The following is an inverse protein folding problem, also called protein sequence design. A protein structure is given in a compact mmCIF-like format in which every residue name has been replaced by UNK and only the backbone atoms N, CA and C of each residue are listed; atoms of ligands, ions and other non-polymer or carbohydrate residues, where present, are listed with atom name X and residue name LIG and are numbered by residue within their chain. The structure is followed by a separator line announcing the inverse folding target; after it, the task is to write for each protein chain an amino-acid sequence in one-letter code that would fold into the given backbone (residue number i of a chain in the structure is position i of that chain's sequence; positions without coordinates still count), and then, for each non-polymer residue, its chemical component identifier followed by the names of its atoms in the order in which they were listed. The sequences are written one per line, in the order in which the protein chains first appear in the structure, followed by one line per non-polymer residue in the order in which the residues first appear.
data_IF_859050744650
#
_entry.id   IF_859050744650
#
_cell.length_a   1.000
_cell.length_b   1.000
_cell.length_c   1.000
_cell.angle_alpha   90.00
_cell.angle_beta   90.00
_cell.angle_gamma   90.00
#
_symmetry.space_group_name_H-M   'P 1'
#
loop_
_entity.id
_entity.type
_entity.pdbx_description
1 polymer ?
#
# COMPACT_ATOMS: atom_id res chain seq x y z
N UNK A 1 2.89 2.35 11.06
CA UNK A 1 2.37 0.85 11.41
C UNK A 1 1.05 1.30 11.02
N UNK A 2 0.48 -0.01 10.45
CA UNK A 2 -0.78 0.05 9.89
C UNK A 2 -2.09 -0.68 11.19
N UNK A 3 -2.68 0.09 10.95
CA UNK A 3 -3.81 -0.02 12.45
C UNK A 3 -4.71 -1.43 11.87
N UNK A 4 -4.79 -2.44 13.07
CA UNK A 4 -5.84 -3.38 13.26
C UNK A 4 -7.04 -3.16 14.34
N UNK A 5 -7.82 -2.94 13.79
CA UNK A 5 -9.28 -3.39 14.26
C UNK A 5 -10.07 -4.53 14.49
N UNK A 6 -10.48 -5.02 15.57
CA UNK A 6 -11.20 -6.09 15.74
C UNK A 6 -12.45 -5.87 16.15
N UNK A 7 -13.81 -6.42 15.89
CA UNK A 7 -15.17 -6.47 16.07
C UNK A 7 -15.81 -7.84 16.76
N UNK A 8 -15.67 -7.97 17.46
CA UNK A 8 -16.27 -9.32 18.29
C UNK A 8 -17.21 -9.05 19.38
N UNK A 9 -18.58 -9.22 19.27
CA UNK A 9 -19.82 -9.34 20.40
C UNK A 9 -19.65 -9.84 21.60
N UNK A 10 -18.56 -10.75 21.27
CA UNK A 10 -18.23 -12.05 22.97
C UNK A 10 -16.69 -11.48 23.52
N UNK A 11 -17.30 -11.40 24.43
CA UNK A 11 -15.85 -10.24 25.18
C UNK A 11 -14.94 -11.64 25.28
N UNK A 12 -15.29 -12.97 25.73
CA UNK A 12 -13.80 -13.97 25.70
C UNK A 12 -13.55 -14.06 24.39
N UNK A 13 -14.42 -14.46 23.07
CA UNK A 13 -13.65 -14.05 22.06
C UNK A 13 -12.67 -13.15 21.77
N UNK A 14 -13.01 -12.43 22.04
CA UNK A 14 -12.46 -10.61 21.76
C UNK A 14 -11.04 -10.87 22.69
N UNK A 15 -11.21 -11.04 23.80
CA UNK A 15 -9.83 -10.99 24.64
C UNK A 15 -8.83 -12.00 23.83
N UNK A 16 -9.52 -13.48 23.48
CA UNK A 16 -8.77 -14.45 22.74
C UNK A 16 -8.44 -14.20 21.50
N UNK A 17 -8.98 -13.45 20.66
CA UNK A 17 -8.53 -12.96 19.48
C UNK A 17 -7.41 -11.85 19.57
N UNK A 18 -7.48 -10.68 20.65
CA UNK A 18 -6.77 -9.92 20.89
C UNK A 18 -5.53 -10.51 21.32
N UNK A 19 -5.31 -11.17 21.99
CA UNK A 19 -4.20 -12.44 22.59
C UNK A 19 -3.29 -12.51 21.54
N UNK A 20 -4.27 -13.09 20.48
CA UNK A 20 -3.10 -13.97 19.62
C UNK A 20 -2.64 -13.15 18.39
N UNK A 21 -3.31 -11.80 18.02
CA UNK A 21 -3.22 -10.90 17.24
C UNK A 21 -1.77 -9.87 17.80
N UNK A 22 -1.97 -10.14 19.64
CA UNK A 22 -0.94 -9.28 20.12
C UNK A 22 0.75 -10.35 20.14
N UNK A 23 0.38 -11.49 20.53
CA UNK A 23 1.63 -12.43 20.39
C UNK A 23 2.68 -12.37 18.99
N UNK A 24 1.39 -12.71 17.91
CA UNK A 24 2.10 -12.32 16.51
C UNK A 24 2.68 -10.95 16.24
N UNK A 25 1.95 -9.75 16.91
CA UNK A 25 3.03 -8.19 16.53
C UNK A 25 4.16 -8.73 17.20
N UNK A 26 4.30 -8.65 18.64
CA UNK A 26 5.51 -8.86 19.67
C UNK A 26 6.61 -10.05 18.89
N UNK A 27 6.17 -10.71 18.08
CA UNK A 27 7.55 -12.06 17.75
C UNK A 27 7.95 -11.17 16.11
N UNK A 28 6.72 -10.85 15.46
CA UNK A 28 7.17 -10.69 13.42
C UNK A 28 7.17 -9.53 13.32
N UNK A 29 6.32 -8.33 14.04
CA UNK A 29 6.12 -7.06 12.78
C UNK A 29 6.04 -5.80 13.88
N UNK A 30 7.19 -4.95 13.86
CA UNK A 30 6.36 -3.42 13.83
C UNK A 30 6.01 -2.71 12.83
N UNK A 31 5.69 -3.90 12.23
CA UNK A 31 4.45 -3.05 11.09
C UNK A 31 2.79 -2.69 11.28
N UNK A 32 2.44 -3.18 12.67
CA UNK A 32 1.09 -3.43 13.14
C UNK A 32 0.95 -2.79 13.88
N UNK A 33 -0.14 -1.95 14.40
CA UNK A 33 -0.52 -2.01 15.81
C UNK A 33 -2.04 -2.02 16.10
N UNK A 34 -2.58 -2.77 17.37
CA UNK A 34 -3.79 -3.07 17.64
C UNK A 34 -4.62 -1.94 17.90
N UNK A 35 -5.06 -0.83 17.05
CA UNK A 35 -5.96 0.64 17.24
C UNK A 35 -7.10 0.46 18.10
N UNK A 36 -8.07 -0.31 18.04
CA UNK A 36 -9.05 -0.77 18.14
C UNK A 36 -9.39 -2.41 18.44
N UNK A 37 -10.45 -2.60 20.13
CA UNK A 37 -11.10 -3.54 19.72
C UNK A 37 -12.55 -3.39 20.33
N UNK A 38 -13.24 -3.82 20.14
CA UNK A 38 -15.06 -3.26 19.93
C UNK A 38 -15.98 -4.28 20.63
N UNK A 39 -16.35 -4.56 21.14
CA UNK A 39 -17.52 -5.39 21.69
C UNK A 39 -18.75 -4.71 20.22
N UNK A 40 -18.86 -3.89 20.02
CA UNK A 40 -20.26 -2.92 18.87
C UNK A 40 -19.64 -2.22 18.23
N UNK A 41 -19.98 -2.92 17.16
CA UNK A 41 -19.77 -2.26 15.53
C UNK A 41 -19.51 -0.63 15.79
N UNK A 42 -20.63 -0.18 16.49
CA UNK A 42 -20.62 1.70 16.76
C UNK A 42 -19.34 1.92 16.63
N UNK A 43 -18.60 0.96 17.66
CA UNK A 43 -17.22 1.93 18.18
C UNK A 43 -16.35 1.76 17.18
N UNK A 44 -16.38 1.09 15.82
CA UNK A 44 -16.13 0.59 14.98
C UNK A 44 -16.34 1.77 13.61
N UNK A 45 -17.50 1.64 13.43
CA UNK A 45 -18.36 3.24 12.36
C UNK A 45 -17.45 4.83 13.32
N UNK A 46 -17.82 4.84 14.34
CA UNK A 46 -17.36 5.96 15.41
C UNK A 46 -15.73 6.39 14.87
N UNK A 47 -14.48 5.13 15.03
CA UNK A 47 -13.87 5.22 14.62
C UNK A 47 -12.89 5.70 12.91
N UNK A 48 -14.03 4.76 12.42
CA UNK A 48 -14.33 4.99 11.01
C UNK A 48 -14.20 6.86 10.44
N UNK A 49 -15.49 7.30 11.43
CA UNK A 49 -15.49 8.41 10.77
C UNK A 49 -14.60 9.55 11.51
N UNK A 50 -13.60 8.75 12.99
CA UNK A 50 -13.13 10.11 13.26
C UNK A 50 -11.97 9.94 12.67
N UNK A 51 -11.11 9.18 12.45
CA UNK A 51 -9.90 8.48 11.92
C UNK A 51 -9.37 8.28 10.62
N UNK A 52 -10.38 8.45 9.82
CA UNK A 52 -10.54 7.73 8.38
C UNK A 52 -9.34 7.00 8.19
N UNK A 53 -9.12 5.78 8.61
CA UNK A 53 -7.86 5.14 8.58
C UNK A 53 -7.43 5.04 6.96
N UNK A 54 -6.37 4.65 6.87
CA UNK A 54 -6.29 4.23 5.06
C UNK A 54 -5.46 2.35 5.11
N UNK A 55 -5.59 1.59 4.58
CA UNK A 55 -5.22 0.59 4.61
C UNK A 55 -4.99 -0.35 6.04
N UNK A 56 -6.10 -0.10 6.81
CA UNK A 56 -6.30 -0.74 7.91
C UNK A 56 -6.63 -2.16 7.67
N UNK A 57 -6.32 -3.24 9.11
CA UNK A 57 -6.79 -4.89 8.74
C UNK A 57 -7.78 -4.76 9.51
N UNK A 58 -8.60 -5.13 9.17
CA UNK A 58 -10.34 -5.59 10.09
C UNK A 58 -10.28 -6.96 10.65
N UNK A 59 -10.18 -7.29 11.75
CA UNK A 59 -11.11 -8.62 12.14
C UNK A 59 -12.33 -8.67 12.32
N UNK A 60 -13.33 -9.30 11.76
CA UNK A 60 -14.53 -8.88 11.77
C UNK A 60 -15.50 -10.29 12.04
N UNK A 61 -16.32 -10.62 13.13
CA UNK A 61 -17.00 -10.87 13.40
C UNK A 61 -18.55 -10.91 12.50
N UNK A 62 -19.04 -11.79 11.54
CA UNK A 62 -20.39 -11.15 11.34
C UNK A 62 -21.73 -11.46 12.45
N UNK A 63 -21.56 -12.49 12.96
CA UNK A 63 -23.06 -12.40 14.00
C UNK A 63 -22.45 -11.42 15.56
N UNK A 64 -22.78 -10.13 14.88
CA UNK A 64 -22.53 -9.01 15.87
C UNK A 64 -23.42 -8.95 17.09
N UNK A 65 -24.73 -9.53 17.11
CA UNK A 65 -25.69 -9.40 17.75
C UNK A 65 -26.33 -8.00 17.79
N UNK A 66 -26.10 -7.43 16.62
CA UNK A 66 -26.43 -5.81 16.90
C UNK A 66 -27.68 -5.38 15.82
N UNK A 67 -28.08 -4.36 15.29
CA UNK A 67 -28.46 -3.97 14.31
C UNK A 67 -27.64 -4.16 12.88
N UNK A 68 -26.54 -4.35 12.54
CA UNK A 68 -25.76 -4.68 11.42
C UNK A 68 -25.04 -5.30 12.04
N UNK A 69 -24.59 -6.53 10.74
CA UNK A 69 -24.06 -7.71 11.09
C UNK A 69 -22.60 -6.91 10.00
N UNK A 70 -21.58 -8.45 11.05
CA UNK A 70 -20.41 -7.75 10.27
C UNK A 70 -19.95 -7.50 8.55
N UNK A 71 -20.73 -8.32 7.68
CA UNK A 71 -20.74 -8.33 6.27
C UNK A 71 -21.23 -6.57 6.30
N UNK A 72 -22.42 -6.13 6.88
CA UNK A 72 -23.01 -4.60 6.72
C UNK A 72 -21.55 -3.94 7.23
N UNK A 73 -21.22 -4.18 7.66
CA UNK A 73 -19.94 -2.99 9.08
C UNK A 73 -19.05 -3.75 7.69
N UNK A 74 -18.48 -4.21 7.14
CA UNK A 74 -17.57 -4.33 6.16
C UNK A 74 -18.07 -3.60 4.84
N UNK A 75 -19.33 -3.64 4.57
CA UNK A 75 -19.60 -2.23 3.67
C UNK A 75 -19.09 -1.09 3.82
N UNK A 76 -19.66 -1.05 4.99
CA UNK A 76 -18.96 0.44 5.50
C UNK A 76 -17.72 1.24 5.63
N UNK A 77 -16.85 0.08 6.22
CA UNK A 77 -15.34 0.27 6.40
C UNK A 77 -14.95 0.20 4.83
N UNK A 78 -15.51 -0.48 3.83
CA UNK A 78 -14.85 -0.37 2.11
C UNK A 78 -15.17 0.87 1.98
N UNK A 79 -16.54 1.51 2.21
CA UNK A 79 -16.37 2.98 1.72
C UNK A 79 -15.21 4.04 2.28
N UNK A 80 -14.82 3.88 3.21
CA UNK A 80 -14.15 4.66 3.76
C UNK A 80 -12.73 4.49 3.58
N UNK A 81 -12.06 3.10 3.51
CA UNK A 81 -10.90 2.40 3.17
C UNK A 81 -11.17 1.23 2.57
N UNK A 82 -10.94 2.03 0.78
CA UNK A 82 -11.21 1.31 -0.33
C UNK A 82 -9.58 0.24 -0.16
N UNK A 83 -8.72 0.02 0.71
CA UNK A 83 -7.71 -0.42 1.03
C UNK A 83 -7.47 -1.82 1.76
N UNK A 84 -8.62 -1.63 2.70
CA UNK A 84 -9.18 -2.48 3.42
C UNK A 84 -8.84 -4.15 3.57
N UNK A 85 -8.09 -4.30 4.68
CA UNK A 85 -7.43 -6.01 4.31
C UNK A 85 -8.78 -6.44 5.57
N UNK A 86 -9.79 -6.86 4.82
CA UNK A 86 -11.32 -7.28 5.95
C UNK A 86 -10.79 -9.18 6.18
N UNK A 87 -11.36 -9.23 7.29
CA UNK A 87 -11.09 -10.73 7.94
C UNK A 87 -12.04 -11.12 8.56
N UNK A 88 -12.53 -12.14 7.79
CA UNK A 88 -13.88 -12.49 8.91
C UNK A 88 -13.44 -13.83 9.95
N UNK A 89 -13.58 -14.02 11.01
CA UNK A 89 -13.73 -14.60 11.66
C UNK A 89 -14.53 -14.91 12.70
N UNK A 90 -15.50 -16.21 12.28
CA UNK A 90 -17.00 -16.43 12.95
C UNK A 90 -17.12 -17.93 12.52
N UNK A 91 -18.07 -18.43 13.18
CA UNK A 91 -18.61 -19.63 13.33
C UNK A 91 -19.56 -19.65 11.83
N UNK A 92 -19.75 -18.83 10.88
CA UNK A 92 -20.57 -18.61 9.94
C UNK A 92 -19.72 -18.71 8.48
N UNK A 93 -19.19 -19.89 8.11
CA UNK A 93 -18.29 -19.79 6.93
C UNK A 93 -19.35 -20.22 5.85
N UNK A 94 -20.72 -20.70 6.01
CA UNK A 94 -21.89 -20.86 4.96
C UNK A 94 -21.95 -19.15 4.56
N UNK A 95 -21.75 -18.42 5.00
CA UNK A 95 -21.93 -16.60 4.64
C UNK A 95 -20.86 -16.13 3.60
N UNK A 96 -19.49 -16.78 3.38
CA UNK A 96 -18.25 -16.25 2.74
C UNK A 96 -18.94 -16.41 0.50
N UNK A 97 -19.91 -16.59 0.22
CA UNK A 97 -20.71 -16.47 -0.61
C UNK A 97 -21.17 -15.22 -0.94
N UNK A 98 -21.92 -14.84 0.72
CA UNK A 98 -22.68 -13.53 0.40
C UNK A 98 -21.74 -12.23 0.53
N UNK A 99 -20.69 -12.55 1.10
CA UNK A 99 -19.59 -11.38 1.03
C UNK A 99 -19.08 -11.46 -0.45
N UNK A 100 -18.84 -12.01 -1.10
CA UNK A 100 -18.68 -11.55 -2.33
C UNK A 100 -19.73 -11.03 -3.24
N UNK A 101 -21.06 -11.43 -3.07
CA UNK A 101 -22.39 -10.79 -3.19
C UNK A 101 -22.14 -9.23 -3.11
N UNK A 102 -21.81 -8.78 -2.01
CA UNK A 102 -21.77 -7.86 -1.43
C UNK A 102 -20.65 -6.97 -1.92
N UNK A 103 -19.35 -7.79 -2.35
CA UNK A 103 -18.26 -6.89 -2.54
C UNK A 103 -17.37 -6.17 -1.84
N UNK A 104 -17.35 -7.25 -0.54
CA UNK A 104 -16.43 -6.07 0.55
C UNK A 104 -15.12 -6.52 0.47
N UNK A 105 -14.96 -7.65 -0.84
CA UNK A 105 -13.37 -7.58 -0.52
C UNK A 105 -12.64 -8.33 0.44
N UNK A 106 -13.31 -9.28 1.15
CA UNK A 106 -12.39 -10.32 2.11
C UNK A 106 -11.12 -10.53 1.39
N UNK A 107 -10.01 -10.64 2.35
CA UNK A 107 -8.77 -11.36 1.69
C UNK A 107 -8.48 -12.68 2.60
N UNK A 108 -9.53 -12.83 3.60
CA UNK A 108 -9.56 -14.57 4.10
C UNK A 108 -10.81 -14.74 5.26
N UNK A 109 -11.02 -15.64 5.70
CA UNK A 109 -12.17 -16.07 6.28
C UNK A 109 -11.56 -17.41 7.29
N UNK A 110 -11.91 -16.89 8.42
CA UNK A 110 -11.70 -17.79 9.79
C UNK A 110 -12.58 -18.44 10.26
N UNK A 111 -12.42 -20.03 10.24
CA UNK A 111 -13.41 -20.45 11.40
C UNK A 111 -13.63 -20.41 12.80
N UNK A 112 -14.51 -20.63 13.33
CA UNK A 112 -14.07 -20.24 15.12
C UNK A 112 -13.82 -21.73 15.48
N UNK A 113 -15.12 -22.93 14.75
CA UNK A 113 -15.00 -23.94 15.48
C UNK A 113 -13.93 -24.86 14.97
N UNK A 114 -12.42 -24.39 15.80
CA UNK A 114 -11.48 -25.51 15.27
C UNK A 114 -10.87 -25.38 16.71
N UNK A 115 -10.10 -26.67 17.03
CA UNK A 115 -8.98 -26.41 17.64
C UNK A 115 -7.98 -25.55 17.84
N UNK A 116 -7.55 -24.74 18.75
CA UNK A 116 -6.54 -23.64 19.07
C UNK A 116 -5.82 -23.67 18.28
N UNK A 117 -5.10 -24.38 18.19
CA UNK A 117 -3.71 -24.17 17.69
C UNK A 117 -3.65 -24.24 16.07
N UNK A 118 -5.09 -24.53 15.44
CA UNK A 118 -4.88 -24.48 14.10
C UNK A 118 -5.45 -22.72 13.96
N UNK A 119 -6.87 -22.35 14.58
CA UNK A 119 -7.15 -21.52 14.70
C UNK A 119 -6.21 -19.98 15.05
N UNK A 120 -5.04 -20.16 15.83
CA UNK A 120 -3.58 -19.82 16.11
C UNK A 120 -3.07 -19.65 14.84
N UNK A 121 -2.50 -20.30 13.83
CA UNK A 121 -2.06 -20.73 12.60
C UNK A 121 -2.32 -19.94 11.53
N UNK A 122 -3.72 -20.02 11.01
CA UNK A 122 -4.32 -19.52 10.27
C UNK A 122 -4.27 -17.54 10.66
N UNK A 123 -5.12 -17.32 12.26
CA UNK A 123 -4.82 -15.62 12.09
C UNK A 123 -3.09 -15.40 11.95
N UNK A 124 -2.02 -16.08 12.17
CA UNK A 124 -0.60 -15.35 11.85
C UNK A 124 -0.26 -15.52 10.40
N UNK A 125 -0.95 -16.99 9.54
CA UNK A 125 -0.89 -17.11 8.09
C UNK A 125 -1.65 -15.81 7.43
N UNK A 126 -2.57 -15.38 8.00
CA UNK A 126 -3.56 -14.43 7.25
C UNK A 126 -3.01 -12.83 7.60
N UNK A 127 -2.12 -12.56 9.06
CA UNK A 127 -1.17 -11.78 9.27
C UNK A 127 -0.04 -11.07 8.35
N UNK A 128 0.72 -12.49 8.31
CA UNK A 128 1.31 -12.93 7.33
C UNK A 128 1.28 -12.15 5.98
N UNK A 129 0.02 -12.51 5.10
CA UNK A 129 -0.29 -12.31 4.17
C UNK A 129 -0.91 -10.99 4.22
N UNK A 130 -1.23 -10.54 4.93
CA UNK A 130 -2.05 -8.87 4.79
C UNK A 130 -0.52 -8.06 4.38
N UNK A 131 0.62 -8.32 5.54
CA UNK A 131 1.96 -7.42 5.14
C UNK A 131 2.26 -7.88 4.13
N UNK A 132 2.50 -9.11 3.28
CA UNK A 132 3.16 -9.19 2.02
C UNK A 132 1.77 -8.32 1.17
N UNK A 133 0.73 -8.49 0.64
CA UNK A 133 -0.19 -7.26 0.37
C UNK A 133 0.25 -5.72 0.54
N UNK A 134 0.11 -5.43 1.75
CA UNK A 134 1.07 -4.60 1.91
C UNK A 134 2.02 -3.74 1.60
N UNK A 135 3.42 -4.68 1.37
CA UNK A 135 4.43 -4.73 1.26
C UNK A 135 4.46 -4.69 -0.64
N UNK A 136 3.63 -5.56 -0.89
CA UNK A 136 3.38 -5.32 -2.51
C UNK A 136 2.61 -3.80 -3.29
N UNK A 137 1.91 -3.58 -2.74
CA UNK A 137 1.16 -2.30 -2.98
C UNK A 137 2.18 -0.86 -2.43
N UNK A 138 3.03 -1.25 -1.39
CA UNK A 138 4.17 -0.12 -0.91
C UNK A 138 5.04 -0.28 -2.55
N UNK A 139 5.71 -0.98 -2.79
CA UNK A 139 6.26 -1.05 -3.66
C UNK A 139 5.42 -0.56 -4.94
N UNK A 140 4.55 -1.03 -5.53
CA UNK A 140 4.06 -0.23 -6.37
C UNK A 140 3.74 1.30 -6.23
N UNK A 141 3.67 1.76 -5.63
CA UNK A 141 3.43 3.43 -5.13
C UNK A 141 4.38 3.64 -5.01
N UNK A 142 5.43 3.33 -4.51
CA UNK A 142 7.01 4.02 -5.07
C UNK A 142 7.91 3.37 -6.16
N UNK A 143 7.23 2.63 -6.68
CA UNK A 143 7.22 3.01 -8.27
C UNK A 143 6.91 3.99 -8.98
N UNK A 144 6.05 5.25 -8.59
CA UNK A 144 5.88 5.93 -9.28
C UNK A 144 6.23 7.53 -9.50
N UNK A 145 6.58 7.84 -10.26
CA UNK A 145 7.32 9.33 -10.64
C UNK A 145 6.56 10.29 -10.17
N UNK A 146 6.14 11.32 -9.83
CA UNK A 146 4.76 12.18 -9.83
C UNK A 146 5.59 13.62 -10.39
N UNK A 147 4.82 14.20 -10.94
CA UNK A 147 4.88 15.95 -11.08
C UNK A 147 3.86 16.44 -11.08
N UNK A 148 4.40 17.53 -11.11
CA UNK A 148 3.01 18.67 -11.91
C UNK A 148 3.62 19.63 -12.88
N UNK A 149 2.14 19.97 -13.64
CA UNK A 149 2.36 20.84 -15.00
C UNK A 149 0.87 21.79 -15.04
N UNK A 150 1.05 23.05 -15.06
CA UNK A 150 0.63 23.97 -14.67
C UNK A 150 -0.58 23.26 -13.36
N UNK A 151 -1.98 23.03 -13.78
CA UNK A 151 -2.98 22.50 -12.52
C UNK A 151 -3.13 21.28 -12.75
N UNK A 152 -2.30 20.07 -13.79
CA UNK A 152 -2.34 19.06 -13.80
C UNK A 152 -1.09 18.31 -12.86
N UNK A 153 -1.55 17.22 -12.25
CA UNK A 153 -0.65 16.15 -11.92
C UNK A 153 -0.33 14.89 -12.38
N UNK A 154 0.96 14.58 -13.52
CA UNK A 154 1.29 13.69 -13.91
C UNK A 154 1.89 12.68 -13.03
N UNK A 155 1.60 11.24 -13.60
CA UNK A 155 2.45 10.17 -12.07
C UNK A 155 2.76 9.21 -13.56
N UNK A 156 4.03 8.93 -13.62
CA UNK A 156 4.14 7.97 -14.22
C UNK A 156 5.09 6.66 -13.52
N UNK A 157 4.54 5.47 -14.03
CA UNK A 157 5.92 4.16 -13.81
C UNK A 157 7.33 4.33 -13.44
N UNK A 158 8.13 4.09 -13.21
CA UNK A 158 9.38 4.09 -12.72
C UNK A 158 9.97 3.78 -14.32
N UNK A 159 9.49 2.70 -14.98
CA UNK A 159 9.71 1.98 -16.41
C UNK A 159 9.80 3.11 -17.13
N UNK A 160 8.40 3.85 -17.23
CA UNK A 160 8.67 5.29 -18.55
C UNK A 160 9.60 5.98 -17.84
N UNK A 161 9.72 6.26 -16.70
CA UNK A 161 10.99 7.14 -16.39
C UNK A 161 12.45 7.04 -17.45
N UNK A 162 12.60 8.02 -18.31
CA UNK A 162 14.48 7.53 -19.07
C UNK A 162 15.15 8.18 -18.19
N UNK A 163 14.91 10.14 -18.26
CA UNK A 163 15.98 10.72 -17.62
C UNK A 163 15.34 12.11 -16.98
N UNK A 164 16.21 12.54 -15.99
CA UNK A 164 15.28 14.11 -15.63
C UNK A 164 16.60 14.98 -16.14
N UNK A 165 16.71 16.32 -16.62
CA UNK A 165 17.36 17.09 -16.76
C UNK A 165 17.24 18.69 -16.17
N UNK A 166 18.22 19.51 -16.20
CA UNK A 166 17.65 20.40 -15.49
C UNK A 166 17.39 21.16 -17.21
N UNK A 167 16.57 22.51 -16.95
CA UNK A 167 15.46 23.05 -18.17
C UNK A 167 16.75 24.17 -18.55
N UNK A 168 16.59 24.80 -19.66
CA UNK A 168 16.94 26.04 -20.18
C UNK A 168 16.44 27.30 -18.90
N UNK A 169 15.46 27.03 -18.66
CA UNK A 169 14.35 27.76 -18.23
C UNK A 169 14.85 27.56 -16.60
N UNK A 170 15.23 28.61 -15.33
CA UNK A 170 15.50 28.31 -14.58
C UNK A 170 14.55 28.02 -13.36
N UNK A 171 14.38 27.09 -12.49
CA UNK A 171 14.16 26.11 -11.87
C UNK A 171 12.91 25.28 -12.31
N UNK A 172 13.06 25.15 -13.46
CA UNK A 172 12.35 23.90 -14.64
C UNK A 172 13.37 22.68 -14.77
N UNK A 173 12.55 21.73 -14.93
CA UNK A 173 13.12 20.26 -15.00
C UNK A 173 12.63 19.65 -16.12
N UNK A 174 13.24 19.26 -17.27
CA UNK A 174 12.53 18.08 -18.24
C UNK A 174 12.32 17.01 -17.52
N UNK A 175 11.67 16.43 -18.15
CA UNK A 175 11.75 14.45 -17.95
C UNK A 175 11.53 13.74 -19.58
N UNK A 176 12.08 13.25 -19.71
CA UNK A 176 11.50 12.47 -20.65
C UNK A 176 11.31 11.43 -20.67
N UNK A 177 10.54 10.46 -21.07
CA UNK A 177 9.83 9.91 -20.87
C UNK A 177 9.07 8.74 -21.62
N UNK A 178 8.84 7.32 -21.80
CA UNK A 178 8.55 6.55 -22.68
C UNK A 178 7.12 7.38 -23.78
N UNK A 179 6.61 8.27 -23.43
CA UNK A 179 5.35 8.59 -23.20
C UNK A 179 5.54 10.14 -24.05
N UNK A 180 6.78 10.76 -23.66
CA UNK A 180 7.04 11.79 -24.24
C UNK A 180 7.96 12.76 -23.34
N UNK A 181 8.21 14.14 -23.76
CA UNK A 181 9.04 14.74 -22.97
C UNK A 181 8.07 15.80 -22.06
N UNK A 182 8.16 16.07 -21.06
CA UNK A 182 7.53 17.28 -19.91
C UNK A 182 8.47 18.04 -19.51
N UNK A 183 8.26 19.49 -19.24
CA UNK A 183 8.32 20.44 -18.47
C UNK A 183 7.65 20.74 -16.86
N UNK A 184 8.62 21.04 -16.38
CA UNK A 184 7.72 21.38 -14.80
C UNK A 184 8.85 21.70 -14.04
N UNK A 185 8.46 22.51 -12.56
CA UNK A 185 9.01 22.93 -11.95
C UNK A 185 9.68 21.79 -10.91
N UNK A 186 10.61 22.45 -10.48
CA UNK A 186 11.74 21.38 -9.38
C UNK A 186 12.98 21.35 -9.56
N UNK A 187 14.18 20.59 -9.02
CA UNK A 187 15.05 20.90 -8.42
C UNK A 187 15.87 19.18 -8.71
N UNK A 188 16.94 19.35 -9.96
CA UNK A 188 17.08 17.66 -9.45
C UNK A 188 17.83 17.15 -8.27
N UNK A 189 18.09 18.08 -7.34
CA UNK A 189 18.68 17.35 -5.80
C UNK A 189 17.69 17.06 -5.45
N UNK A 190 16.22 17.60 -5.30
CA UNK A 190 15.27 17.12 -4.81
C UNK A 190 14.52 15.83 -5.24
N UNK A 191 14.62 15.90 -6.35
CA UNK A 191 14.65 14.41 -7.01
C UNK A 191 15.62 13.17 -7.13
N UNK A 192 17.02 13.64 -6.76
CA UNK A 192 17.90 12.55 -5.99
C UNK A 192 17.49 12.07 -4.71
N UNK A 193 17.39 12.54 -3.92
CA UNK A 193 17.10 12.46 -2.55
C UNK A 193 15.39 11.44 -2.68
N UNK A 194 14.38 11.57 -3.48
CA UNK A 194 13.01 10.77 -3.20
C UNK A 194 13.08 10.12 -4.06
N UNK A 195 13.83 10.18 -5.22
CA UNK A 195 13.83 9.02 -5.86
C UNK A 195 15.06 7.81 -6.30
N UNK A 196 15.11 7.21 -5.37
CA UNK A 196 16.47 6.03 -5.30
C UNK A 196 16.58 5.42 -6.85
N UNK A 197 15.40 5.34 -7.41
CA UNK A 197 15.84 4.80 -8.84
C UNK A 197 16.55 5.60 -9.74
N UNK A 198 16.81 7.05 -9.56
CA UNK A 198 17.12 7.99 -9.71
C UNK A 198 18.69 8.07 -10.02
N UNK A 199 19.89 7.98 -10.84
CA UNK A 199 20.97 7.70 -10.75
C UNK A 199 21.69 9.06 -11.36
N UNK A 200 22.92 9.97 -10.90
CA UNK A 200 23.02 10.71 -11.13
C UNK A 200 24.17 10.80 -12.26
N UNK A 201 24.67 11.16 -12.84
CA UNK A 201 25.50 11.19 -14.25
C UNK A 201 26.25 12.45 -14.34
N UNK A 202 26.03 13.42 -14.03
CA UNK A 202 26.37 15.14 -14.73
C UNK A 202 25.60 16.00 -13.68
N UNK A 203 25.93 17.46 -13.25
CA UNK A 203 25.33 18.40 -12.58
C UNK A 203 23.94 18.49 -12.88
N UNK A 204 23.70 18.11 -14.44
CA UNK A 204 21.94 18.75 -14.60
C UNK A 204 21.42 17.62 -15.59
N UNK A 205 21.82 15.96 -15.29
CA UNK A 205 21.34 15.10 -15.26
C UNK A 205 21.57 13.99 -14.56
N UNK A 206 20.10 12.85 -13.93
CA UNK A 206 19.79 12.16 -13.45
C UNK A 206 19.15 10.93 -14.39
N UNK A 207 19.55 9.83 -14.60
CA UNK A 207 18.99 8.88 -15.15
C UNK A 207 18.08 7.33 -14.68
N UNK A 208 17.39 7.03 -14.66
CA UNK A 208 17.14 5.77 -14.60
C UNK A 208 18.05 4.88 -15.10
N UNK A 209 18.41 4.04 -14.78
CA UNK A 209 19.91 2.95 -15.20
C UNK A 209 19.15 1.75 -16.05
N UNK A 210 17.67 1.59 -15.81
CA UNK A 210 16.54 0.29 -16.24
C UNK A 210 16.89 0.72 -17.75
N UNK A 211 16.69 2.21 -18.04
CA UNK A 211 16.57 2.51 -19.63
C UNK A 211 17.85 2.72 -20.19
N UNK A 212 18.85 2.10 -19.55
CA UNK A 212 19.74 2.54 -20.36
C UNK A 212 20.49 1.27 -22.05
N UNK A 213 20.42 1.64 -22.84
CA UNK A 213 20.50 0.45 -24.21
C UNK A 213 22.26 0.53 -23.64
N UNK A 214 23.46 1.32 -23.96
CA UNK A 214 24.33 1.16 -24.09
C UNK A 214 25.24 2.26 -23.43
N UNK A 215 26.73 1.50 -22.55
CA UNK A 215 27.52 2.77 -22.23
C UNK A 215 28.70 2.81 -23.10
N UNK A 216 28.97 4.13 -23.77
CA UNK A 216 30.28 4.54 -24.41
C UNK A 216 31.47 5.05 -23.35
N UNK A 217 32.45 4.11 -22.85
CA UNK A 217 33.34 4.54 -21.76
C UNK A 217 34.21 5.86 -22.53
N UNK A 218 34.51 5.32 -24.00
CA UNK A 218 35.31 6.28 -24.72
C UNK A 218 35.20 7.77 -24.83
N UNK A 219 33.91 7.48 -24.96
CA UNK A 219 33.33 8.71 -25.46
C UNK A 219 32.92 9.71 -24.00
N UNK A 220 32.75 8.99 -22.75
CA UNK A 220 31.78 8.99 -22.07
C UNK A 220 30.23 9.77 -21.74
N UNK A 221 29.38 8.43 -23.19
CA UNK A 221 28.25 8.56 -23.60
C UNK A 221 27.39 7.30 -23.15
N UNK A 222 25.95 7.58 -22.60
CA UNK A 222 25.40 6.75 -22.09
C UNK A 222 24.04 6.87 -23.25
N UNK A 223 22.98 6.11 -24.45
CA UNK A 223 22.64 5.67 -24.94
C UNK A 223 21.23 5.23 -24.41
N UNK A 224 20.12 5.88 -24.66
CA UNK A 224 18.92 5.01 -23.97
C UNK A 224 17.60 4.31 -24.95
N UNK A 225 16.98 3.85 -24.65
CA UNK A 225 15.95 2.58 -25.02
C UNK A 225 15.13 3.92 -25.96
N UNK A 226 15.30 5.22 -25.49
CA UNK A 226 14.35 5.93 -26.91
C UNK A 226 15.44 6.55 -27.60
N UNK A 227 16.53 6.18 -28.05
CA UNK A 227 17.20 6.71 -28.92
C UNK A 227 18.05 8.32 -28.47
N UNK A 228 18.19 8.66 -26.96
CA UNK A 228 18.43 9.98 -26.95
C UNK A 228 20.25 9.31 -26.34
N UNK A 229 20.76 10.55 -26.42
CA UNK A 229 22.06 9.89 -25.61
C UNK A 229 22.67 11.09 -24.62
N UNK A 230 22.95 11.32 -23.50
CA UNK A 230 23.69 11.87 -22.47
C UNK A 230 25.26 11.91 -22.02
N UNK A 231 26.02 12.85 -22.30
CA UNK A 231 27.06 12.46 -21.83
C UNK A 231 27.37 12.57 -20.28
N UNK A 232 27.97 11.38 -19.71
CA UNK A 232 28.42 11.14 -18.15
C UNK A 232 30.16 12.42 -18.09
N UNK A 233 29.70 12.41 -16.44
CA UNK A 233 31.17 13.44 -15.70
C UNK A 233 31.58 12.74 -14.10
N UNK A 234 30.92 11.76 -13.75
CA UNK A 234 31.39 11.56 -12.46
C UNK A 234 32.58 11.31 -12.38
#
# INVERSE_FOLDING_TARGET
MYPIIVCEDDAAQLEQLHTLIKNYILFHSDLFKIELTANNPNDVLTYLEKEEPQSGIYFLDIDLQNKIDGIQLAEEIRKVDVQAKIIFVTTHDELAPLTLKRKVAAIDFIEKDQPLENFRQEIYDTLTYAQQLIDETRTVQKRGFSFEVGTQVYNLDKSEVIFVEASDIPHRLNIFSTNGKFEFYGKLADLENKYDFLFKISRSCLINPENIHHINFANREIGFSNGETRKFSI
#
